data_IF_735463253507
#
_entry.id   IF_735463253507
#
_cell.length_a   1.000
_cell.length_b   1.000
_cell.length_c   1.000
_cell.angle_alpha   90.00
_cell.angle_beta   90.00
_cell.angle_gamma   90.00
#
_symmetry.space_group_name_H-M   'P 1'
#
loop_
_entity.id
_entity.type
_entity.pdbx_description
1 polymer ?
#
# COMPACT_ATOMS: atom_id res chain seq x y z
N UNK A 1 -13.51 21.72 -15.23
CA UNK A 1 -13.53 19.65 -14.79
C UNK A 1 -12.02 19.47 -15.22
N UNK A 2 -11.10 19.66 -14.91
CA UNK A 2 -9.82 19.10 -15.06
C UNK A 2 -9.97 17.70 -14.93
N UNK A 3 -10.02 16.71 -16.03
CA UNK A 3 -9.16 15.66 -16.13
C UNK A 3 -8.71 15.10 -15.24
N UNK A 4 -8.48 14.48 -14.52
CA UNK A 4 -7.60 13.81 -13.39
C UNK A 4 -7.05 12.68 -14.63
N UNK A 5 -5.75 13.22 -15.16
CA UNK A 5 -4.98 12.27 -16.05
C UNK A 5 -4.56 11.63 -14.73
N UNK A 6 -4.92 10.29 -14.70
CA UNK A 6 -4.80 9.04 -14.10
C UNK A 6 -3.15 8.49 -15.04
N UNK A 7 -2.17 8.79 -15.11
CA UNK A 7 -0.79 8.58 -14.82
C UNK A 7 -1.09 7.06 -14.82
N UNK A 8 -0.89 6.83 -15.58
CA UNK A 8 -0.79 5.19 -15.74
C UNK A 8 0.67 4.48 -15.82
N UNK A 9 1.59 4.00 -15.18
CA UNK A 9 2.95 3.26 -15.22
C UNK A 9 2.54 1.95 -15.78
N UNK A 10 3.45 1.77 -16.89
CA UNK A 10 3.20 0.38 -17.73
C UNK A 10 4.01 -0.51 -16.33
N UNK A 11 3.03 -1.31 -15.82
CA UNK A 11 3.76 -2.33 -14.80
C UNK A 11 4.35 -2.95 -15.97
N UNK A 12 4.83 -3.39 -17.04
CA UNK A 12 5.40 -4.58 -17.83
C UNK A 12 6.99 -3.73 -17.62
N UNK A 13 6.91 -2.56 -17.80
CA UNK A 13 8.55 -1.67 -17.66
C UNK A 13 8.75 -0.93 -16.25
N UNK A 14 7.78 -0.70 -15.44
CA UNK A 14 8.09 -0.08 -14.15
C UNK A 14 7.63 -1.05 -12.93
N UNK A 15 8.23 -1.42 -11.87
CA UNK A 15 7.26 -0.95 -10.45
C UNK A 15 8.07 -0.20 -9.68
N UNK A 16 6.79 -0.11 -8.81
CA UNK A 16 6.73 0.60 -7.24
C UNK A 16 7.63 -0.18 -6.60
N UNK A 17 8.94 0.60 -6.27
CA UNK A 17 9.57 -0.13 -5.09
C UNK A 17 10.18 0.52 -3.35
N UNK A 18 10.31 -0.08 -2.61
CA UNK A 18 10.62 0.66 -1.30
C UNK A 18 12.20 1.69 -1.34
N UNK A 19 12.28 2.26 -1.17
CA UNK A 19 13.44 3.54 -1.11
C UNK A 19 13.67 3.49 0.28
N UNK A 20 13.35 3.64 1.54
CA UNK A 20 13.59 3.85 2.83
C UNK A 20 14.76 3.48 3.27
N UNK A 21 15.12 2.36 2.70
CA UNK A 21 16.77 2.25 2.73
C UNK A 21 17.85 3.34 2.65
N UNK A 22 17.62 3.77 1.68
CA UNK A 22 18.35 5.13 1.14
C UNK A 22 18.99 6.58 2.05
N UNK A 23 17.83 6.34 2.88
CA UNK A 23 17.96 7.28 3.81
C UNK A 23 18.38 6.57 5.23
N UNK A 24 18.08 5.48 5.27
CA UNK A 24 18.61 4.67 6.79
C UNK A 24 19.97 3.73 6.38
N UNK A 25 20.66 3.10 5.60
CA UNK A 25 21.06 2.50 5.36
C UNK A 25 20.99 1.25 5.60
N UNK A 26 19.47 0.87 6.00
CA UNK A 26 19.23 -0.30 6.02
C UNK A 26 19.37 -1.54 5.09
N UNK A 27 18.81 -2.82 4.64
CA UNK A 27 18.78 -3.53 3.76
C UNK A 27 17.46 -3.13 3.68
N UNK A 28 16.98 -3.41 1.66
CA UNK A 28 15.76 -2.83 1.18
C UNK A 28 14.99 -4.08 2.08
N UNK A 29 13.69 -2.98 2.05
CA UNK A 29 12.43 -4.08 2.83
C UNK A 29 11.72 -4.27 1.57
N UNK A 30 10.57 -5.12 1.09
CA UNK A 30 9.37 -5.10 0.83
C UNK A 30 8.66 -4.25 0.81
N UNK A 31 8.55 -3.86 -0.45
CA UNK A 31 7.08 -2.70 -0.67
C UNK A 31 5.65 -2.91 0.68
N UNK A 32 5.21 -2.37 1.33
CA UNK A 32 3.92 -2.08 1.96
C UNK A 32 2.75 -1.66 0.96
N UNK A 33 1.67 -2.09 1.18
CA UNK A 33 0.71 -1.25 0.62
C UNK A 33 -0.45 -1.71 2.17
N UNK A 34 -1.03 -0.51 2.62
CA UNK A 34 -2.14 -0.44 3.43
C UNK A 34 -3.22 -1.07 2.27
N UNK A 35 -4.15 -2.02 3.36
CA UNK A 35 -5.83 -2.47 2.70
C UNK A 35 -6.43 -2.85 4.06
N UNK A 36 -7.81 -2.58 3.48
CA UNK A 36 -8.65 -2.74 4.74
C UNK A 36 -8.40 -4.37 5.40
N UNK A 37 -7.93 -4.99 6.78
CA UNK A 37 -7.69 -5.46 7.10
C UNK A 37 -6.53 -6.42 6.87
N UNK A 38 -5.46 -5.21 6.42
CA UNK A 38 -3.89 -5.67 6.37
C UNK A 38 -3.10 -6.07 7.38
N UNK A 39 -2.48 -7.00 7.18
CA UNK A 39 -1.31 -7.65 8.13
C UNK A 39 -0.30 -8.22 7.71
N UNK A 40 0.96 -8.46 8.52
CA UNK A 40 2.15 -9.10 8.55
C UNK A 40 2.07 -10.43 7.94
N UNK A 41 0.45 -10.90 8.01
CA UNK A 41 0.24 -12.39 7.26
C UNK A 41 -0.68 -12.18 6.18
N UNK A 42 -0.59 -11.06 5.38
CA UNK A 42 -1.27 -10.85 4.28
C UNK A 42 -0.71 -10.26 3.18
N UNK A 43 -0.21 -11.20 2.14
CA UNK A 43 0.23 -10.49 1.08
C UNK A 43 -0.64 -10.10 -0.09
N UNK A 44 -0.02 -9.52 -1.10
CA UNK A 44 -0.74 -9.14 -1.93
C UNK A 44 -0.16 -9.08 -3.31
N UNK A 45 -0.65 -9.66 -4.56
CA UNK A 45 -0.59 -9.61 -5.75
C UNK A 45 -1.12 -8.55 -6.50
N UNK A 46 -0.81 -7.39 -7.33
CA UNK A 46 -1.30 -6.67 -8.23
C UNK A 46 -1.57 -7.25 -9.69
N UNK A 47 -2.78 -7.49 -10.41
CA UNK A 47 -3.40 -8.46 -11.38
C UNK A 47 -2.50 -7.59 -12.90
N UNK A 48 -1.94 -5.95 -12.63
CA UNK A 48 -1.16 -5.46 -13.45
C UNK A 48 -0.13 -5.75 -14.19
N UNK A 49 0.49 -6.73 -13.43
CA UNK A 49 1.83 -7.31 -13.38
C UNK A 49 1.40 -8.87 -14.31
N UNK A 50 0.03 -9.56 -14.04
CA UNK A 50 -0.64 -10.64 -14.31
C UNK A 50 -0.41 -10.96 -16.20
N UNK A 51 -0.44 -9.67 -16.68
CA UNK A 51 -0.52 -9.45 -18.34
C UNK A 51 -1.87 -10.76 -18.26
N UNK A 52 -1.43 -11.36 -19.39
CA UNK A 52 -3.14 -12.24 -20.19
C UNK A 52 -2.50 -13.50 -19.12
N UNK A 53 -1.86 -13.56 -18.45
CA UNK A 53 -0.95 -15.32 -18.14
C UNK A 53 -1.82 -15.28 -15.97
N UNK A 54 -3.01 -14.57 -16.14
CA UNK A 54 -3.50 -14.86 -14.50
C UNK A 54 -3.12 -16.05 -14.02
N UNK A 55 -3.83 -17.29 -14.90
CA UNK A 55 -4.07 -18.89 -14.34
C UNK A 55 -3.16 -19.46 -14.50
N UNK A 56 -1.96 -18.95 -15.29
CA UNK A 56 -0.42 -19.75 -14.98
C UNK A 56 0.24 -19.09 -13.68
N UNK A 57 0.01 -17.79 -13.22
CA UNK A 57 1.06 -17.40 -12.46
C UNK A 57 0.25 -17.76 -10.90
N UNK A 58 -0.66 -17.97 -11.18
CA UNK A 58 -1.74 -18.32 -9.90
C UNK A 58 -1.19 -19.99 -9.64
N UNK A 59 -1.10 -20.93 -10.57
CA UNK A 59 -1.11 -21.92 -10.66
C UNK A 59 0.40 -22.48 -10.31
N UNK A 60 1.37 -21.77 -10.60
CA UNK A 60 2.57 -21.74 -10.01
C UNK A 60 2.74 -21.25 -8.55
N UNK A 61 2.23 -20.21 -8.37
CA UNK A 61 2.03 -20.11 -6.87
C UNK A 61 1.16 -21.35 -5.81
N UNK A 62 -0.02 -21.62 -6.34
CA UNK A 62 -0.39 -23.01 -5.30
C UNK A 62 0.52 -24.19 -5.47
N UNK A 63 1.17 -24.28 -6.51
CA UNK A 63 2.04 -25.04 -6.98
C UNK A 63 3.58 -24.82 -5.63
N UNK A 64 3.85 -23.95 -5.34
CA UNK A 64 5.19 -23.28 -4.90
C UNK A 64 4.11 -23.45 -2.89
N UNK A 65 3.18 -23.49 -2.85
CA UNK A 65 2.19 -23.14 -1.62
C UNK A 65 1.71 -24.49 -1.26
N UNK A 66 2.16 -25.97 -1.91
CA UNK A 66 2.12 -27.10 -1.64
C UNK A 66 2.42 -27.00 -0.27
N UNK A 67 1.48 -27.59 0.70
CA UNK A 67 1.49 -28.48 1.89
C UNK A 67 1.41 -27.31 3.03
N UNK A 68 1.15 -25.83 2.47
CA UNK A 68 0.83 -24.38 3.11
C UNK A 68 -0.73 -24.46 3.30
N UNK A 69 -1.12 -24.21 4.28
CA UNK A 69 -2.83 -23.95 4.92
C UNK A 69 -2.34 -22.35 4.46
N UNK A 70 -3.49 -22.02 3.46
CA UNK A 70 -3.33 -20.30 3.45
C UNK A 70 -5.10 -19.83 2.57
N UNK A 71 -5.46 -18.35 3.04
CA UNK A 71 -6.56 -18.55 2.32
C UNK A 71 -6.35 -17.65 1.23
N UNK A 72 -7.14 -17.47 -0.09
CA UNK A 72 -7.25 -16.87 -1.29
C UNK A 72 -8.16 -15.80 -1.48
N UNK A 73 -7.85 -14.66 -1.41
CA UNK A 73 -8.85 -13.52 -1.52
C UNK A 73 -9.02 -12.80 -2.80
N UNK A 74 -10.29 -12.41 -4.12
CA UNK A 74 -9.73 -11.92 -4.78
C UNK A 74 -10.27 -10.12 -4.88
N UNK A 75 -9.69 -8.93 -4.99
CA UNK A 75 -10.49 -7.78 -4.98
C UNK A 75 -10.40 -7.42 -6.29
N UNK A 76 -11.72 -7.34 -6.76
CA UNK A 76 -11.60 -7.52 -8.46
C UNK A 76 -11.42 -5.38 -8.70
N UNK A 77 -12.15 -4.71 -7.35
CA UNK A 77 -11.94 -3.45 -7.93
C UNK A 77 -10.62 -2.76 -7.75
N UNK A 78 -9.24 -3.58 -7.04
CA UNK A 78 -8.44 -3.00 -6.55
C UNK A 78 -7.68 -3.89 -7.54
N UNK A 79 -8.02 -4.57 -8.35
CA UNK A 79 -7.24 -5.60 -9.22
C UNK A 79 -6.17 -6.71 -8.83
N UNK A 80 -6.49 -6.58 -7.08
CA UNK A 80 -5.05 -7.69 -6.91
C UNK A 80 -5.95 -8.70 -6.13
N UNK A 81 -5.07 -9.77 -6.09
CA UNK A 81 -5.50 -10.66 -4.96
C UNK A 81 -4.78 -11.21 -4.00
N UNK A 82 -5.02 -11.19 -2.89
CA UNK A 82 -4.30 -11.60 -1.20
C UNK A 82 -4.14 -12.90 -1.32
N UNK A 83 -3.06 -13.49 -0.67
CA UNK A 83 -2.99 -14.64 0.31
C UNK A 83 -2.76 -14.23 2.03
N UNK A 84 -3.96 -14.73 2.55
CA UNK A 84 -3.51 -14.51 3.93
C UNK A 84 -3.27 -16.11 4.89
N UNK A 85 -2.10 -15.77 5.27
CA UNK A 85 -1.57 -16.84 5.83
C UNK A 85 -1.97 -17.26 8.07
N UNK A 86 -1.72 -18.67 8.43
CA UNK A 86 -1.78 -18.37 9.36
C UNK A 86 -0.17 -17.93 10.78
N UNK A 87 0.51 -18.03 10.03
CA UNK A 87 1.53 -17.58 10.38
C UNK A 87 2.59 -16.53 9.69
N UNK A 88 3.64 -16.00 10.58
CA UNK A 88 4.13 -14.98 9.68
C UNK A 88 5.69 -15.26 8.60
N UNK A 89 6.35 -16.94 9.17
CA UNK A 89 7.38 -17.34 8.72
C UNK A 89 6.47 -17.69 7.02
N UNK A 90 5.57 -18.68 7.14
CA UNK A 90 5.11 -18.97 5.42
C UNK A 90 4.52 -17.55 4.73
N UNK A 91 4.28 -16.14 5.51
CA UNK A 91 3.67 -15.14 4.82
C UNK A 91 5.09 -14.45 4.34
N UNK A 92 5.96 -14.54 4.96
CA UNK A 92 8.02 -14.76 4.61
C UNK A 92 8.36 -15.05 3.30
N UNK A 93 8.02 -16.27 3.55
CA UNK A 93 8.65 -17.57 2.40
C UNK A 93 8.10 -17.02 1.43
N UNK A 94 6.38 -16.62 1.14
CA UNK A 94 6.03 -16.48 -0.33
C UNK A 94 6.40 -14.86 -1.03
N UNK A 95 6.83 -13.70 0.63
CA UNK A 95 7.36 -12.48 -0.11
C UNK A 95 8.73 -13.00 -1.03
N UNK A 96 9.01 -13.70 -0.31
CA UNK A 96 10.70 -13.34 -1.07
C UNK A 96 10.70 -14.65 -1.80
N UNK A 97 10.23 -15.03 -2.33
CA UNK A 97 9.93 -16.22 -3.27
C UNK A 97 10.03 -15.68 -4.78
N UNK A 98 11.29 -16.02 -5.01
CA UNK A 98 11.06 -15.24 -7.11
C UNK A 98 10.16 -16.65 -7.55
N UNK A 99 9.21 -16.51 -7.71
CA UNK A 99 8.27 -17.13 -8.46
C UNK A 99 8.15 -16.81 -9.84
N UNK A 100 9.11 -17.47 -10.97
CA UNK A 100 8.99 -17.17 -12.28
C UNK A 100 7.59 -17.84 -13.23
N UNK A 101 6.90 -17.11 -13.77
CA UNK A 101 6.25 -18.04 -14.98
C UNK A 101 6.75 -17.32 -15.98
N UNK A 102 7.23 -17.71 -16.95
CA UNK A 102 7.46 -17.86 -18.39
C UNK A 102 8.88 -16.26 -18.63
N UNK A 103 9.81 -16.76 -17.37
CA UNK A 103 10.66 -15.56 -17.46
C UNK A 103 10.33 -14.07 -16.74
N UNK A 104 8.93 -13.85 -16.46
CA UNK A 104 8.42 -13.04 -15.35
C UNK A 104 8.28 -13.08 -13.75
N UNK A 105 9.35 -12.61 -12.97
CA UNK A 105 9.51 -12.67 -11.42
C UNK A 105 8.07 -12.06 -11.18
N UNK A 106 7.10 -12.70 -9.96
CA UNK A 106 6.27 -12.19 -9.40
C UNK A 106 6.48 -11.49 -8.61
N UNK A 107 5.95 -10.17 -8.25
CA UNK A 107 6.42 -9.30 -7.13
C UNK A 107 5.43 -9.11 -6.45
N UNK A 108 5.17 -9.52 -5.30
CA UNK A 108 4.16 -9.52 -4.29
C UNK A 108 4.69 -8.67 -3.30
N UNK A 109 4.56 -7.80 -2.97
CA UNK A 109 4.13 -6.87 -1.35
C UNK A 109 3.35 -7.22 -0.20
N UNK A 110 3.75 -6.85 1.28
CA UNK A 110 2.93 -6.75 2.17
C UNK A 110 1.98 -6.25 2.36
N UNK A 111 0.98 -6.73 3.11
CA UNK A 111 -0.39 -5.63 3.24
C UNK A 111 0.00 -5.25 4.85
N UNK A 112 -0.33 -3.90 5.21
CA UNK A 112 -0.30 -3.46 6.28
C UNK A 112 -1.94 -2.63 6.46
N UNK A 113 -2.35 -2.80 7.79
CA UNK A 113 -3.78 -2.58 8.26
C UNK A 113 -3.36 -0.65 8.17
N UNK A 114 -4.73 -0.38 7.80
CA UNK A 114 -5.07 1.15 7.96
C UNK A 114 -5.40 1.69 9.20
N UNK A 115 -4.04 2.19 9.45
CA UNK A 115 -4.98 3.11 11.32
C UNK A 115 -5.33 4.38 10.73
N UNK A 116 -6.28 4.76 11.70
CA UNK A 116 -6.49 6.28 11.73
C UNK A 116 -5.37 7.23 11.66
N UNK A 117 -4.28 7.21 12.10
CA UNK A 117 -3.23 8.26 12.16
C UNK A 117 -1.68 8.00 11.01
N UNK A 118 -2.70 7.37 9.96
CA UNK A 118 -2.24 7.19 8.73
C UNK A 118 -2.53 8.21 7.45
N UNK A 119 -1.17 8.97 7.04
CA UNK A 119 -1.23 9.60 6.01
C UNK A 119 -0.64 9.67 4.98
N UNK A 120 -1.34 9.13 3.89
CA UNK A 120 -0.73 8.98 2.10
C UNK A 120 -0.54 10.43 1.55
N UNK A 121 0.94 10.53 1.63
CA UNK A 121 1.49 11.77 0.44
C UNK A 121 1.54 11.42 -0.69
N UNK A 122 1.86 12.20 -1.37
CA UNK A 122 2.97 11.82 -2.52
C UNK A 122 3.41 13.56 -3.34
N UNK A 123 4.80 13.22 -3.70
CA UNK A 123 5.61 13.73 -4.18
C UNK A 123 5.36 14.27 -5.66
N UNK A 124 4.17 14.92 -6.76
CA UNK A 124 3.93 14.47 -8.07
C UNK A 124 5.04 14.95 -8.90
N UNK A 125 6.01 15.17 -8.68
CA UNK A 125 7.19 15.77 -9.55
C UNK A 125 8.76 15.81 -8.72
N UNK A 126 9.73 15.32 -9.45
CA UNK A 126 10.98 15.36 -8.75
C UNK A 126 12.14 15.47 -10.04
N UNK A 127 11.69 16.04 -10.68
CA UNK A 127 13.01 15.91 -11.79
C UNK A 127 14.32 16.64 -11.72
N UNK A 128 14.02 17.55 -11.40
CA UNK A 128 15.12 18.42 -10.94
C UNK A 128 16.33 17.66 -9.59
N UNK A 129 15.87 16.87 -9.11
CA UNK A 129 16.70 16.03 -7.98
C UNK A 129 16.92 14.51 -7.86
N UNK A 130 18.10 14.05 -7.55
CA UNK A 130 18.41 12.59 -7.64
C UNK A 130 17.77 12.31 -6.31
N UNK A 131 17.13 11.10 -6.66
CA UNK A 131 16.48 10.10 -5.77
C UNK A 131 17.10 9.68 -4.42
N UNK A 132 17.79 9.58 -4.36
CA UNK A 132 18.89 9.31 -3.48
C UNK A 132 19.11 10.65 -2.04
N UNK A 133 18.99 11.90 -2.80
CA UNK A 133 19.13 13.02 -1.99
C UNK A 133 17.45 13.91 -1.56
N UNK A 134 16.38 13.70 -2.76
CA UNK A 134 15.42 13.52 -2.22
C UNK A 134 14.81 12.71 -1.50
N UNK A 135 15.17 11.53 -0.84
CA UNK A 135 14.88 10.57 0.07
C UNK A 135 15.22 10.94 0.89
N UNK A 136 16.75 11.24 1.58
CA UNK A 136 17.43 12.12 2.33
C UNK A 136 16.44 13.15 3.10
N UNK A 137 16.10 14.23 2.29
CA UNK A 137 15.59 15.29 2.31
C UNK A 137 14.50 14.72 2.80
N UNK A 138 13.48 13.74 2.55
CA UNK A 138 11.75 13.91 2.87
C UNK A 138 12.18 13.12 4.24
N UNK A 139 13.13 12.42 4.19
CA UNK A 139 13.70 11.84 5.70
C UNK A 139 13.72 12.45 6.82
N UNK A 140 14.61 13.49 6.99
CA UNK A 140 15.04 14.22 7.43
C UNK A 140 14.11 15.61 7.87
N UNK A 141 13.19 16.00 6.96
CA UNK A 141 12.03 16.74 7.24
C UNK A 141 11.16 16.48 7.96
N UNK A 142 10.70 15.21 7.32
CA UNK A 142 9.21 14.63 8.22
C UNK A 142 9.88 13.62 9.07
N UNK A 143 10.74 13.04 9.39
CA UNK A 143 11.35 12.27 10.45
C UNK A 143 10.50 13.00 11.67
N UNK A 144 10.78 14.26 12.10
CA UNK A 144 10.31 14.61 13.48
C UNK A 144 8.98 14.83 13.99
N UNK A 145 8.45 14.83 13.01
CA UNK A 145 6.76 15.55 13.11
C UNK A 145 6.11 14.19 12.69
N UNK A 146 6.28 12.91 12.13
CA UNK A 146 5.57 11.67 11.14
C UNK A 146 6.54 10.47 11.80
N UNK A 147 5.93 9.27 12.08
CA UNK A 147 7.00 8.04 11.77
C UNK A 147 6.88 7.85 10.37
N UNK A 148 8.16 7.88 9.23
CA UNK A 148 8.30 7.37 7.99
C UNK A 148 8.01 5.88 7.47
N UNK A 149 6.79 5.33 7.46
CA UNK A 149 6.52 3.71 7.31
C UNK A 149 7.24 3.46 6.01
N UNK A 150 7.12 4.05 4.86
CA UNK A 150 7.61 3.79 3.52
C UNK A 150 7.63 4.84 2.31
N UNK A 151 8.63 4.69 2.04
CA UNK A 151 9.33 6.16 0.26
C UNK A 151 8.89 5.03 -0.57
N UNK A 152 7.59 5.42 -1.66
CA UNK A 152 7.99 4.28 -2.66
C UNK A 152 7.86 5.70 -3.90
N UNK A 153 8.76 4.52 -4.73
CA UNK A 153 8.65 5.59 -6.15
C UNK A 153 8.68 4.14 -7.65
N UNK A 154 8.04 4.66 -8.54
CA UNK A 154 8.36 3.79 -9.98
C UNK A 154 10.13 3.71 -10.51
N UNK A 155 10.59 2.07 -10.46
CA UNK A 155 12.04 2.34 -11.26
C UNK A 155 11.58 1.20 -12.65
N UNK A 156 12.39 1.51 -12.79
CA UNK A 156 12.45 0.83 -14.20
C UNK A 156 12.58 -0.56 -13.91
N UNK A 157 12.09 -1.88 -14.40
CA UNK A 157 12.47 -3.23 -14.69
C UNK A 157 14.07 -3.45 -14.79
N UNK A 158 14.48 -2.76 -15.73
CA UNK A 158 15.71 -3.13 -16.52
C UNK A 158 16.91 -2.78 -16.34
N UNK A 159 16.75 -1.41 -15.40
CA UNK A 159 17.46 -0.14 -15.00
C UNK A 159 17.58 0.06 -13.45
N UNK A 160 18.13 1.02 -13.27
CA UNK A 160 17.92 1.95 -11.96
C UNK A 160 17.43 3.16 -12.39
N UNK A 161 16.73 3.60 -13.72
CA UNK A 161 15.98 4.45 -14.01
C UNK A 161 14.86 4.77 -12.80
N UNK A 162 14.56 5.82 -12.61
CA UNK A 162 13.14 6.09 -11.55
C UNK A 162 12.30 7.32 -12.50
N UNK A 163 11.19 6.78 -12.43
CA UNK A 163 10.05 7.63 -13.14
C UNK A 163 9.99 9.08 -11.98
N UNK A 164 10.38 10.21 -12.63
CA UNK A 164 10.44 11.57 -11.89
C UNK A 164 8.97 12.12 -11.33
N UNK A 165 8.07 11.22 -11.55
CA UNK A 165 6.53 11.52 -10.99
C UNK A 165 6.10 10.50 -10.22
N UNK A 166 4.87 11.03 -8.89
CA UNK A 166 4.24 9.95 -8.25
C UNK A 166 5.31 9.88 -6.84
N UNK A 167 6.07 9.89 -6.65
CA UNK A 167 6.46 9.36 -5.47
C UNK A 167 5.89 9.11 -4.06
N UNK A 168 5.62 7.85 -3.46
CA UNK A 168 4.64 7.89 -2.36
C UNK A 168 5.33 8.28 -1.32
N UNK A 169 4.51 8.79 -0.32
CA UNK A 169 5.48 8.55 1.16
C UNK A 169 3.64 8.27 1.97
N UNK A 170 4.16 6.70 2.73
CA UNK A 170 3.51 6.11 3.80
C UNK A 170 3.63 6.77 4.99
N UNK A 171 3.28 7.52 6.03
CA UNK A 171 3.59 8.51 6.86
C UNK A 171 2.20 7.56 8.16
N UNK A 172 3.19 7.83 9.09
CA UNK A 172 2.21 7.51 10.36
C UNK A 172 2.33 9.07 11.37
N UNK A 173 1.35 9.55 11.75
CA UNK A 173 1.70 10.62 12.35
C UNK A 173 2.18 10.60 14.01
N UNK A 174 2.93 11.39 14.33
CA UNK A 174 3.46 11.04 15.56
C UNK A 174 2.53 12.03 16.69
N UNK A 175 1.72 11.18 17.72
CA UNK A 175 1.07 11.90 18.74
C UNK A 175 1.93 12.66 19.83
N UNK A 176 1.74 13.71 19.75
CA UNK A 176 1.48 14.55 20.84
C UNK A 176 -0.27 14.85 21.20
N UNK A 177 -0.64 14.39 22.46
CA UNK A 177 -1.89 14.06 22.70
C UNK A 177 -2.78 15.68 22.73
N UNK A 178 -2.60 16.13 21.58
CA UNK A 178 -4.34 17.16 21.46
C UNK A 178 -4.83 16.49 20.48
N UNK A 179 -6.16 16.44 20.48
CA UNK A 179 -7.10 15.79 19.66
C UNK A 179 -7.41 16.00 18.33
N UNK A 180 -6.77 17.30 17.50
CA UNK A 180 -6.41 17.46 16.04
C UNK A 180 -4.91 17.87 15.61
N UNK A 181 -4.30 16.24 15.96
CA UNK A 181 -2.81 16.80 15.06
C UNK A 181 -3.52 16.28 13.16
N UNK A 182 -4.30 17.51 12.51
CA UNK A 182 -4.74 17.38 11.15
C UNK A 182 -3.78 17.26 10.60
N UNK A 183 -4.13 16.88 9.11
CA UNK A 183 -2.86 16.55 8.25
C UNK A 183 -2.47 18.10 7.89
N UNK A 184 -3.29 19.26 8.22
CA UNK A 184 -2.77 20.81 7.68
C UNK A 184 -1.28 20.81 8.84
N UNK A 185 -0.79 20.41 9.82
CA UNK A 185 0.39 20.10 10.71
C UNK A 185 1.44 20.05 9.96
N UNK A 186 1.39 19.62 8.46
CA UNK A 186 2.05 18.44 7.48
C UNK A 186 2.48 19.78 6.98
N UNK A 187 4.06 20.04 6.33
CA UNK A 187 4.59 20.95 5.21
C UNK A 187 3.75 20.38 3.85
N UNK A 188 3.34 21.20 3.32
CA UNK A 188 3.47 20.79 1.63
C UNK A 188 3.92 21.52 1.08
N UNK A 189 5.21 21.80 1.51
CA UNK A 189 6.11 21.66 0.57
C UNK A 189 7.60 21.46 1.35
N UNK A 190 8.65 21.15 0.69
CA UNK A 190 10.17 21.88 1.42
C UNK A 190 11.03 22.11 0.44
N UNK A 191 11.94 22.85 0.68
CA UNK A 191 12.98 23.31 0.23
C UNK A 191 13.85 23.08 0.23
N UNK A 192 14.77 22.33 -1.26
CA UNK A 192 15.86 21.90 -1.49
C UNK A 192 17.00 22.89 -2.16
N UNK A 193 18.07 22.96 -2.19
CA UNK A 193 19.22 23.44 -3.30
C UNK A 193 18.76 23.11 -4.99
N UNK A 194 18.08 22.34 -5.29
CA UNK A 194 17.07 22.37 -6.31
C UNK A 194 15.79 23.42 -6.53
N UNK A 195 15.44 23.90 -5.44
CA UNK A 195 14.22 24.52 -5.31
C UNK A 195 13.16 23.72 -4.54
N UNK A 196 11.70 24.28 -4.56
CA UNK A 196 10.96 23.93 -3.79
C UNK A 196 10.50 22.27 -4.38
N UNK A 197 10.08 21.40 -3.23
CA UNK A 197 9.49 20.24 -3.65
C UNK A 197 8.15 20.31 -2.66
N UNK A 198 6.90 19.98 -3.74
CA UNK A 198 5.36 19.84 -2.94
C UNK A 198 5.53 18.35 -2.67
N UNK A 199 4.16 18.70 -1.66
CA UNK A 199 3.83 17.44 -1.14
C UNK A 199 2.49 17.25 -1.16
N UNK A 200 1.68 16.53 -1.71
CA UNK A 200 0.25 16.55 -1.62
C UNK A 200 -0.07 15.30 -0.40
N UNK A 201 -0.83 15.79 0.37
CA UNK A 201 -1.43 14.83 1.44
C UNK A 201 -2.71 14.72 0.93
N UNK A 202 -3.03 12.91 1.87
CA UNK A 202 -4.44 12.40 0.91
C UNK A 202 -4.49 11.81 2.57
N UNK A 203 -6.03 11.86 3.39
CA UNK A 203 -6.18 11.31 4.57
C UNK A 203 -6.60 9.71 4.52
N UNK A 204 -6.15 8.64 4.76
CA UNK A 204 -6.12 7.22 4.78
C UNK A 204 -8.01 7.10 5.51
N UNK A 205 -8.87 7.06 4.49
CA UNK A 205 -10.23 7.21 5.41
C UNK A 205 -10.22 5.80 4.70
N UNK A 206 -10.36 4.82 6.41
CA UNK A 206 -10.56 3.35 6.43
C UNK A 206 -12.28 3.42 5.55
N UNK A 207 -12.50 2.76 4.67
CA UNK A 207 -13.74 2.67 4.50
C UNK A 207 -14.13 1.58 5.40
N UNK A 208 -15.27 1.20 5.81
CA UNK A 208 -16.22 0.81 6.46
C UNK A 208 -16.27 -0.53 5.73
N UNK A 209 -15.67 -1.99 6.43
CA UNK A 209 -15.50 -3.45 6.32
C UNK A 209 -16.95 -3.87 5.89
N UNK A 210 -18.15 -3.32 5.86
CA UNK A 210 -19.30 -3.77 6.60
C UNK A 210 -20.34 -2.87 5.08
N UNK A 211 -20.31 -1.94 4.99
CA UNK A 211 -21.12 -1.14 4.59
C UNK A 211 -20.30 -0.67 3.16
N UNK A 212 -18.90 -0.38 2.94
CA UNK A 212 -18.03 -0.27 1.91
C UNK A 212 -18.06 1.12 1.79
N UNK A 213 -18.61 1.93 2.35
CA UNK A 213 -18.38 3.44 2.57
C UNK A 213 -17.32 4.10 3.30
N UNK A 214 -16.54 4.99 2.44
CA UNK A 214 -15.82 5.67 3.25
C UNK A 214 -16.36 6.95 4.32
N UNK A 215 -15.66 7.20 5.38
CA UNK A 215 -16.02 8.10 6.39
C UNK A 215 -16.20 7.54 7.50
N UNK A 216 -16.69 6.09 7.84
CA UNK A 216 -16.48 5.81 9.24
C UNK A 216 -16.30 4.54 9.38
N UNK A 217 -15.45 4.04 10.51
CA UNK A 217 -15.70 2.39 10.83
C UNK A 217 -16.82 1.63 11.11
N UNK A 218 -16.17 0.21 10.90
CA UNK A 218 -16.89 -0.67 11.12
C UNK A 218 -18.07 -0.69 12.30
N UNK A 219 -17.21 -0.38 13.78
CA UNK A 219 -17.63 -0.29 14.88
C UNK A 219 -18.46 1.15 15.30
N UNK A 220 -18.50 2.12 14.55
CA UNK A 220 -19.26 2.74 14.70
C UNK A 220 -20.22 3.10 13.21
N UNK A 221 -20.66 2.11 12.27
CA UNK A 221 -21.34 2.21 11.29
C UNK A 221 -23.18 2.17 10.85
N UNK A 222 -23.47 3.13 10.71
CA UNK A 222 -24.64 3.56 10.81
C UNK A 222 -25.80 2.27 10.35
N UNK A 223 -25.04 1.75 9.10
CA UNK A 223 -25.97 0.31 8.93
C UNK A 223 -25.67 -0.49 9.93
N UNK A 224 -24.49 -0.69 10.54
CA UNK A 224 -24.56 -1.87 11.64
C UNK A 224 -25.80 -1.90 13.02
N UNK A 225 -25.24 -0.46 13.32
CA UNK A 225 -26.29 0.15 14.63
C UNK A 225 -28.08 0.28 14.27
N UNK A 226 -28.29 0.63 12.73
CA UNK A 226 -29.38 0.31 12.48
C UNK A 226 -29.79 -1.06 12.23
N UNK A 227 -29.28 -1.58 12.27
CA UNK A 227 -29.43 -3.23 11.83
C UNK A 227 -29.45 -4.14 13.01
N UNK A 228 -28.78 -3.58 14.51
CA UNK A 228 -29.17 -3.91 15.91
C UNK A 228 -30.19 -3.52 16.51
N UNK A 229 -30.88 -2.54 15.95
CA UNK A 229 -31.85 -1.48 16.64
C UNK A 229 -33.27 -2.16 16.13
N UNK A 230 -33.30 -2.59 14.85
CA UNK A 230 -34.07 -3.28 14.18
C UNK A 230 -34.29 -4.94 14.30
N UNK A 231 -34.27 -5.32 15.87
CA UNK A 231 -33.87 -6.97 15.96
C UNK A 231 -34.56 -8.00 15.16
N UNK A 232 -33.80 -8.37 14.10
CA UNK A 232 -34.60 -9.48 13.50
C UNK A 232 -33.22 -10.69 13.42
N UNK A 233 -33.58 -11.58 14.86
CA UNK A 233 -32.44 -12.95 14.96
C UNK A 233 -32.90 -14.07 14.17
N UNK A 234 -33.24 -13.91 13.25
CA UNK A 234 -33.66 -14.57 12.18
C UNK A 234 -32.77 -14.87 10.63
N UNK A 235 -31.45 -13.96 10.60
CA UNK A 235 -31.12 -13.76 9.09
C UNK A 235 -29.40 -14.61 9.83
N UNK A 236 -29.51 -15.23 10.82
CA UNK A 236 -28.17 -16.32 11.14
C UNK A 236 -27.81 -17.31 9.92
N UNK A 237 -28.47 -16.96 9.16
CA UNK A 237 -28.51 -18.97 8.46
C UNK A 237 -28.13 -18.64 6.76
N UNK A 238 -27.79 -17.34 6.04
CA UNK A 238 -27.55 -17.65 4.90
C UNK A 238 -26.03 -16.77 5.01
N UNK A 239 -25.35 -16.86 5.30
CA UNK A 239 -23.64 -16.24 4.96
C UNK A 239 -22.50 -17.65 5.29
N UNK A 240 -23.18 -18.95 5.17
CA UNK A 240 -21.97 -20.20 4.82
C UNK A 240 -23.00 -20.54 3.09
N UNK A 241 -22.32 -20.10 1.88
CA UNK A 241 -21.69 -20.90 1.16
C UNK A 241 -21.11 -19.99 -0.06
#
# INVERSE_FOLDING_TARGET
>A
METKKTFFFDSNLYTEISLKHLATGKKQTPLKKYCTGGSKYKIGISWAQLKNNKEGVFRAISKFLNGIIYTKRDDFSSRITYYVFDNVEDSDKVLNAEIDDLGNKIKMFRTASVESDMVIASIPNFRDIGVVNLVKLLYSELSPLVTILDISAWRSNETYEFVPYKMRLMLKLKNTPTEKTNITSLPTSILSDHGEIKITYSECISTCEFCKKSKHRRSVCPDITSSFSNGNLSTLHSFYY
#
